data_IF_256719674229
#
_entry.id   IF_256719674229
#
_cell.length_a   1.000
_cell.length_b   1.000
_cell.length_c   1.000
_cell.angle_alpha   90.00
_cell.angle_beta   90.00
_cell.angle_gamma   90.00
#
_symmetry.space_group_name_H-M   'P 1'
#
loop_
_entity.id
_entity.type
_entity.pdbx_description
1 polymer ?
#
# COMPACT_ATOMS: atom_id res chain seq x y z
N UNK A 1 0.06 19.55 16.98
CA UNK A 1 0.15 19.02 16.05
C UNK A 1 -1.97 19.37 16.59
N UNK A 2 -2.76 19.43 15.83
CA UNK A 2 -4.08 19.06 16.07
C UNK A 2 -4.46 18.03 15.63
N UNK A 3 -5.05 17.00 16.28
CA UNK A 3 -5.33 15.36 15.62
C UNK A 3 -6.69 15.93 14.55
N UNK A 4 -6.62 15.44 13.97
CA UNK A 4 -7.69 14.99 12.90
C UNK A 4 -8.85 14.32 13.45
N UNK A 5 -10.17 14.70 13.76
CA UNK A 5 -11.02 13.46 14.38
C UNK A 5 -11.91 12.82 13.13
N UNK A 6 -12.08 13.52 11.72
CA UNK A 6 -12.04 12.59 10.37
C UNK A 6 -10.99 11.38 10.61
N UNK A 7 -9.68 11.89 10.73
CA UNK A 7 -8.73 10.53 10.71
C UNK A 7 -9.24 9.48 11.45
N UNK A 8 -9.31 10.24 13.15
CA UNK A 8 -9.53 9.26 13.66
C UNK A 8 -10.60 8.35 13.02
N UNK A 9 -12.22 9.17 13.03
CA UNK A 9 -13.04 8.35 12.76
C UNK A 9 -13.06 6.88 11.73
N UNK A 10 -11.96 7.04 10.71
CA UNK A 10 -12.10 6.60 9.56
C UNK A 10 -10.64 5.16 10.14
N UNK A 11 -10.05 5.72 11.03
CA UNK A 11 -8.95 4.42 11.49
C UNK A 11 -9.87 3.24 12.87
N UNK A 12 -10.74 3.72 13.04
CA UNK A 12 -11.73 3.13 14.39
C UNK A 12 -12.51 2.53 13.52
N UNK A 13 -13.34 3.19 12.37
CA UNK A 13 -13.66 2.34 11.31
C UNK A 13 -13.31 0.82 10.80
N UNK A 14 -11.88 1.32 9.99
CA UNK A 14 -11.74 0.48 9.08
C UNK A 14 -11.02 -0.53 10.28
N UNK A 15 -10.18 -0.31 11.06
CA UNK A 15 -10.02 -1.59 12.08
C UNK A 15 -11.03 -2.47 12.45
N UNK A 16 -12.46 -1.42 13.19
CA UNK A 16 -13.44 -2.70 13.62
C UNK A 16 -13.79 -3.24 12.62
N UNK A 17 -14.32 -2.82 11.28
CA UNK A 17 -14.97 -3.59 9.99
C UNK A 17 -13.36 -4.87 9.62
N UNK A 18 -12.29 -4.36 9.33
CA UNK A 18 -11.27 -5.97 9.40
C UNK A 18 -11.74 -6.93 10.64
N UNK A 19 -11.71 -6.52 12.08
CA UNK A 19 -11.72 -7.46 12.72
C UNK A 19 -13.34 -8.40 13.26
N UNK A 20 -14.23 -7.65 12.15
CA UNK A 20 -15.54 -8.35 11.53
C UNK A 20 -16.61 -7.98 12.89
N UNK A 21 -15.97 -6.88 13.30
CA UNK A 21 -17.02 -6.57 14.65
C UNK A 21 -18.33 -5.87 14.81
N UNK A 22 -19.16 -5.92 15.01
CA UNK A 22 -20.54 -4.66 15.20
C UNK A 22 -20.19 -3.47 16.28
N UNK A 23 -20.79 -3.07 15.77
CA UNK A 23 -20.83 -1.91 17.01
C UNK A 23 -21.74 -2.18 18.39
N UNK A 24 -22.39 -3.09 17.89
CA UNK A 24 -23.24 -3.86 19.66
C UNK A 24 -21.92 -4.62 20.22
N UNK A 25 -21.01 -4.85 19.48
CA UNK A 25 -20.21 -5.75 20.44
C UNK A 25 -18.85 -5.08 20.95
N UNK A 26 -18.29 -3.53 20.15
CA UNK A 26 -17.81 -2.93 20.68
C UNK A 26 -18.45 -1.97 21.94
N UNK A 27 -19.46 -2.13 21.69
CA UNK A 27 -20.27 -1.26 23.12
C UNK A 27 -20.08 -1.99 24.18
N UNK A 28 -20.73 -3.34 24.16
CA UNK A 28 -20.23 -4.01 25.32
C UNK A 28 -18.84 -3.83 25.72
N UNK A 29 -17.99 -4.39 24.91
CA UNK A 29 -16.61 -4.25 25.61
C UNK A 29 -16.25 -3.06 26.01
N UNK A 30 -16.69 -2.41 25.56
CA UNK A 30 -16.13 -0.84 25.46
C UNK A 30 -17.16 0.35 26.40
N UNK A 31 -17.85 -0.28 27.09
CA UNK A 31 -18.86 0.55 27.64
C UNK A 31 -19.45 1.98 26.87
N UNK A 32 -18.74 1.85 25.66
CA UNK A 32 -19.37 2.98 24.26
C UNK A 32 -20.56 2.94 24.01
N UNK A 33 -21.83 3.75 24.03
CA UNK A 33 -23.19 3.32 23.56
C UNK A 33 -23.06 3.33 21.98
N UNK A 34 -23.86 2.15 21.36
CA UNK A 34 -23.39 2.25 20.29
C UNK A 34 -24.00 3.58 19.17
N UNK A 35 -24.88 4.48 19.56
CA UNK A 35 -25.03 5.71 18.83
C UNK A 35 -23.90 6.90 19.38
N UNK A 36 -23.11 6.55 20.23
CA UNK A 36 -21.76 7.63 20.53
C UNK A 36 -20.87 7.01 19.79
N UNK A 37 -20.56 5.16 19.19
CA UNK A 37 -19.47 5.03 18.45
C UNK A 37 -19.79 5.39 16.76
N UNK A 38 -21.25 5.13 16.76
CA UNK A 38 -21.55 5.38 14.98
C UNK A 38 -21.54 7.14 14.96
N UNK A 39 -21.42 7.70 15.49
CA UNK A 39 -21.38 9.17 15.82
C UNK A 39 -20.07 9.45 15.54
N UNK A 40 -18.70 8.78 16.31
CA UNK A 40 -17.45 8.83 16.33
C UNK A 40 -16.82 8.34 14.61
N UNK A 41 -17.24 7.39 14.74
CA UNK A 41 -17.24 6.56 13.32
C UNK A 41 -17.61 7.76 12.32
N UNK A 42 -18.58 8.48 11.94
CA UNK A 42 -19.51 9.43 11.01
C UNK A 42 -18.19 10.56 11.20
N UNK A 43 -17.30 11.10 11.85
CA UNK A 43 -16.69 12.12 12.64
C UNK A 43 -17.86 13.02 13.26
N UNK A 44 -18.61 12.77 13.61
CA UNK A 44 -19.54 13.93 14.39
C UNK A 44 -19.61 13.79 15.79
N UNK A 45 -18.59 13.46 16.00
CA UNK A 45 -18.38 13.46 17.91
C UNK A 45 -16.73 12.90 17.91
N UNK A 46 -15.83 13.49 18.38
CA UNK A 46 -14.92 13.45 19.38
C UNK A 46 -14.37 12.23 20.42
N UNK A 47 -13.59 11.67 19.73
CA UNK A 47 -13.28 10.54 20.57
C UNK A 47 -12.22 11.21 21.85
N UNK A 48 -12.65 10.75 23.09
CA UNK A 48 -12.01 11.31 24.21
C UNK A 48 -10.82 10.07 24.50
N UNK A 49 -9.77 10.78 25.23
CA UNK A 49 -8.33 10.09 25.57
C UNK A 49 -9.35 8.48 25.89
N UNK A 50 -9.60 8.31 27.11
CA UNK A 50 -10.51 7.37 27.64
C UNK A 50 -10.96 6.22 26.64
N UNK A 51 -11.47 6.66 25.83
CA UNK A 51 -12.43 6.02 24.59
C UNK A 51 -11.34 5.54 23.74
N UNK A 52 -10.20 6.79 23.43
CA UNK A 52 -9.47 5.86 22.26
C UNK A 52 -8.77 5.19 22.98
N UNK A 53 -8.20 5.40 23.92
CA UNK A 53 -7.38 3.74 24.79
C UNK A 53 -8.14 2.52 24.62
N UNK A 54 -9.44 2.48 25.28
CA UNK A 54 -10.47 1.39 24.83
C UNK A 54 -9.82 0.39 23.67
N UNK A 55 -10.33 1.75 22.93
CA UNK A 55 -10.79 1.05 21.10
C UNK A 55 -9.82 0.45 20.74
N UNK A 56 -8.32 1.67 20.83
CA UNK A 56 -6.93 0.89 20.40
C UNK A 56 -6.45 -0.26 20.89
N UNK A 57 -6.66 -0.63 21.82
CA UNK A 57 -6.38 -1.88 22.96
C UNK A 57 -7.30 -2.82 22.13
N UNK A 58 -8.88 -2.54 21.95
CA UNK A 58 -9.21 -3.38 21.27
C UNK A 58 -9.49 -4.03 20.11
N UNK A 59 -9.39 -3.00 19.43
CA UNK A 59 -9.09 -2.80 18.16
C UNK A 59 -8.20 -3.25 16.92
N UNK A 60 -6.50 -3.34 18.03
CA UNK A 60 -5.40 -3.38 17.58
C UNK A 60 -4.82 -2.36 16.95
N UNK A 61 -5.00 -1.05 17.01
CA UNK A 61 -4.95 -0.20 15.95
C UNK A 61 -3.48 0.35 17.32
N UNK A 62 -2.31 0.80 16.20
CA UNK A 62 -0.88 0.71 16.78
C UNK A 62 -1.41 2.44 17.42
N UNK A 63 -0.21 2.46 18.36
CA UNK A 63 -0.04 3.90 18.42
C UNK A 63 -0.23 5.05 17.51
N UNK A 64 1.55 4.92 16.71
CA UNK A 64 1.76 5.58 15.11
C UNK A 64 0.47 5.90 14.48
N UNK A 65 -0.21 5.21 14.00
CA UNK A 65 -1.78 4.93 13.57
C UNK A 65 -2.08 7.00 13.63
N UNK A 66 -2.43 7.42 14.93
CA UNK A 66 -2.70 8.57 14.81
C UNK A 66 -2.39 9.62 14.53
N UNK A 67 -1.42 9.51 14.14
CA UNK A 67 -0.40 10.55 13.50
C UNK A 67 -0.28 9.82 12.13
N UNK A 68 -0.08 8.61 11.54
CA UNK A 68 0.52 8.73 10.10
C UNK A 68 -0.69 8.49 9.50
N UNK A 69 -2.48 8.62 10.21
CA UNK A 69 -3.42 8.18 9.90
C UNK A 69 -3.70 7.49 9.25
N UNK A 70 -3.08 6.24 8.90
CA UNK A 70 -2.77 4.94 8.26
C UNK A 70 -2.71 4.01 8.96
N UNK A 71 -3.20 2.17 9.59
CA UNK A 71 -3.26 1.26 10.19
C UNK A 71 -1.68 0.62 9.75
N UNK A 72 -0.82 -0.04 10.16
CA UNK A 72 0.17 -0.88 10.25
C UNK A 72 0.57 -1.77 11.27
N UNK A 73 0.32 -2.66 11.68
CA UNK A 73 0.62 -3.60 12.49
C UNK A 73 1.97 -4.11 12.08
N UNK A 74 2.63 -4.09 10.97
CA UNK A 74 4.16 -5.06 10.45
C UNK A 74 3.81 -6.32 10.11
N UNK A 75 2.37 -6.77 10.19
CA UNK A 75 2.57 -8.17 9.48
C UNK A 75 2.27 -8.77 8.21
N UNK A 76 2.54 -9.63 7.75
CA UNK A 76 2.67 -10.03 6.31
C UNK A 76 0.82 -10.55 6.09
N UNK A 77 0.65 -10.28 4.62
CA UNK A 77 -0.71 -10.47 4.24
C UNK A 77 -0.92 -11.77 4.26
N UNK A 78 -1.56 -12.22 5.24
CA UNK A 78 -1.59 -14.11 5.42
C UNK A 78 -3.47 -14.02 4.95
N UNK A 79 -2.94 -15.37 4.33
CA UNK A 79 -4.58 -15.61 3.15
C UNK A 79 -5.25 -16.47 3.95
N UNK A 80 -5.26 -17.84 4.80
CA UNK A 80 -6.17 -18.54 4.68
C UNK A 80 -7.69 -18.61 5.13
N UNK A 81 -7.96 -18.01 6.11
CA UNK A 81 -8.97 -17.75 6.58
C UNK A 81 -9.71 -16.24 6.71
N UNK A 82 -9.24 -15.47 6.12
CA UNK A 82 -9.89 -13.99 6.18
C UNK A 82 -10.84 -13.98 5.15
N UNK A 83 -11.94 -13.93 6.57
CA UNK A 83 -13.60 -13.16 6.28
C UNK A 83 -13.05 -11.92 5.38
N UNK A 84 -13.72 -11.90 4.35
CA UNK A 84 -14.29 -10.94 3.49
C UNK A 84 -15.22 -9.39 4.31
N UNK A 85 -15.10 -8.95 5.18
CA UNK A 85 -15.20 -8.39 6.11
C UNK A 85 -15.88 -7.13 5.97
N UNK A 86 -15.39 -6.56 4.78
CA UNK A 86 -15.22 -5.08 4.27
C UNK A 86 -16.78 -5.50 2.65
N UNK A 87 -16.56 -6.67 2.64
CA UNK A 87 -17.46 -7.25 1.45
C UNK A 87 -17.01 -6.66 0.08
N UNK A 88 -15.89 -6.32 0.02
CA UNK A 88 -15.35 -6.17 -1.43
C UNK A 88 -16.16 -7.33 -2.29
N UNK A 89 -15.96 -6.57 -3.93
CA UNK A 89 -16.12 -7.48 -5.07
C UNK A 89 -15.68 -8.72 -5.05
N UNK A 90 -16.07 -9.23 -5.54
CA UNK A 90 -15.22 -10.90 -6.07
C UNK A 90 -14.22 -10.70 -6.25
N UNK A 91 -13.83 -10.43 -7.40
CA UNK A 91 -12.94 -9.93 -8.45
C UNK A 91 -11.23 -9.37 -7.74
N UNK A 92 -11.82 -8.20 -6.29
CA UNK A 92 -10.92 -8.13 -6.28
C UNK A 92 -10.19 -8.66 -4.66
N UNK A 93 -11.29 -9.31 -4.12
CA UNK A 93 -11.10 -10.23 -2.88
C UNK A 93 -10.71 -11.81 -3.25
N UNK A 94 -11.26 -12.15 -4.03
CA UNK A 94 -10.10 -13.52 -4.55
C UNK A 94 -8.76 -13.13 -4.98
N UNK A 95 -7.66 -13.99 -5.16
CA UNK A 95 -6.45 -13.45 -5.36
C UNK A 95 -5.87 -12.19 -5.19
N UNK A 96 -7.03 -12.13 -3.72
CA UNK A 96 -5.85 -10.81 -3.35
C UNK A 96 -4.54 -10.89 -2.65
N UNK A 97 -3.69 -11.06 -3.86
CA UNK A 97 -2.16 -11.01 -3.06
C UNK A 97 -1.32 -10.19 -3.00
N UNK A 98 -2.13 -8.76 -3.05
CA UNK A 98 -1.32 -7.36 -2.82
C UNK A 98 -1.95 -6.94 -1.44
N UNK A 99 -1.48 -6.38 -0.88
CA UNK A 99 -2.05 -5.20 0.73
C UNK A 99 -2.12 -4.04 0.21
N UNK A 100 -2.74 -2.86 0.66
CA UNK A 100 -2.68 -1.95 0.57
C UNK A 100 -2.02 -0.60 0.07
N UNK A 101 -0.78 -1.10 1.02
CA UNK A 101 1.00 -1.09 0.94
C UNK A 101 0.99 -0.83 -0.71
N UNK A 102 1.06 -1.96 -1.40
CA UNK A 102 1.73 -2.31 -2.54
C UNK A 102 0.27 -0.76 -3.69
N UNK A 103 -0.40 -0.56 -3.60
CA UNK A 103 -1.18 -0.07 -4.41
C UNK A 103 -1.64 1.54 -3.80
N UNK A 104 -1.65 1.48 -3.02
CA UNK A 104 -1.59 3.07 -1.90
C UNK A 104 -1.25 4.19 -2.77
N UNK A 105 0.42 4.16 -3.44
CA UNK A 105 1.30 4.78 -4.00
C UNK A 105 -0.09 5.57 -5.46
N UNK A 106 -0.27 4.48 -5.90
CA UNK A 106 -1.16 4.65 -7.42
C UNK A 106 -2.59 5.28 -6.68
N UNK A 107 -3.00 4.92 -5.60
CA UNK A 107 -4.64 4.94 -5.18
C UNK A 107 -4.28 6.74 -4.72
N UNK A 108 -3.63 7.26 -4.17
CA UNK A 108 -3.00 8.50 -3.84
C UNK A 108 -2.65 9.59 -5.16
N UNK A 109 -2.31 8.66 -5.53
CA UNK A 109 -1.79 9.74 -6.78
C UNK A 109 -2.68 10.15 -7.66
N UNK A 110 -3.87 9.03 -8.54
CA UNK A 110 -5.05 9.32 -8.83
C UNK A 110 -6.23 10.28 -7.73
N UNK A 111 -5.90 10.05 -6.45
CA UNK A 111 -6.40 11.20 -5.73
C UNK A 111 -6.13 12.61 -5.62
N UNK A 112 -4.91 12.58 -6.13
CA UNK A 112 -4.22 13.86 -5.78
C UNK A 112 -4.51 14.74 -7.43
N UNK A 113 -4.52 13.95 -8.44
CA UNK A 113 -4.62 14.23 -9.89
C UNK A 113 -6.23 14.46 -9.98
N UNK A 114 -7.38 13.93 -10.02
CA UNK A 114 -8.17 13.49 -10.12
C UNK A 114 -9.38 14.20 -9.31
N UNK A 115 -8.82 14.66 -8.23
CA UNK A 115 -9.38 14.80 -6.76
C UNK A 115 -10.14 13.63 -6.21
N UNK A 116 -10.43 13.70 -4.49
CA UNK A 116 -10.57 12.65 -4.44
C UNK A 116 -12.10 12.42 -4.33
N UNK A 117 -12.82 13.27 -4.66
CA UNK A 117 -14.20 13.40 -4.28
C UNK A 117 -14.50 12.21 -5.72
N UNK A 118 -14.11 12.37 -6.92
CA UNK A 118 -14.25 11.57 -8.35
C UNK A 118 -13.59 10.24 -7.64
N UNK A 119 -12.32 9.80 -7.31
CA UNK A 119 -12.05 8.72 -6.60
C UNK A 119 -12.98 7.90 -5.72
N UNK A 120 -13.33 8.94 -4.65
CA UNK A 120 -14.38 8.45 -3.89
C UNK A 120 -15.68 7.93 -5.31
N UNK A 121 -16.19 8.50 -5.65
CA UNK A 121 -17.87 8.06 -6.96
C UNK A 121 -17.49 6.83 -7.53
N UNK A 122 -15.68 6.90 -7.74
CA UNK A 122 -15.60 5.63 -8.48
C UNK A 122 -15.35 4.34 -7.68
N UNK A 123 -14.95 4.33 -6.72
CA UNK A 123 -15.15 3.32 -5.36
C UNK A 123 -16.42 3.07 -4.63
N UNK A 124 -17.05 4.00 -5.45
CA UNK A 124 -18.51 3.42 -4.45
C UNK A 124 -19.01 3.03 -5.66
N UNK A 125 -18.86 3.13 -7.00
CA UNK A 125 -19.45 2.42 -8.33
C UNK A 125 -18.50 1.16 -8.09
N UNK A 126 -17.83 0.76 -8.12
CA UNK A 126 -17.18 -0.64 -8.09
C UNK A 126 -17.56 -1.00 -6.56
N UNK A 127 -18.45 -0.58 -5.62
CA UNK A 127 -19.12 -1.68 -4.56
C UNK A 127 -17.14 -1.49 -3.60
N UNK A 128 -17.02 -0.44 -3.38
CA UNK A 128 -15.63 -0.77 -2.65
C UNK A 128 -15.41 0.73 -1.17
N UNK A 129 -15.94 0.42 -0.01
CA UNK A 129 -15.27 1.99 1.21
C UNK A 129 -14.20 2.08 0.99
N UNK A 130 -14.22 3.42 0.48
CA UNK A 130 -12.79 4.40 0.93
C UNK A 130 -12.02 4.21 2.01
N UNK A 131 -12.70 4.17 3.12
CA UNK A 131 -12.19 3.65 4.77
C UNK A 131 -11.36 2.20 4.70
N UNK A 132 -11.99 1.43 3.35
CA UNK A 132 -10.41 0.23 3.43
C UNK A 132 -9.87 0.55 3.29
N UNK A 133 -8.80 1.86 2.56
CA UNK A 133 -7.60 1.83 2.32
C UNK A 133 -6.71 2.81 3.73
N UNK A 134 -7.22 2.61 4.61
CA UNK A 134 -6.84 3.56 6.10
C UNK A 134 -5.78 1.98 6.64
N UNK A 135 -6.30 1.04 6.42
CA UNK A 135 -5.20 -0.35 6.93
C UNK A 135 -4.81 -0.64 5.88
N UNK A 136 -3.27 -0.39 6.04
CA UNK A 136 -2.19 -1.12 5.11
C UNK A 136 -2.19 -2.47 4.82
N UNK A 137 -2.69 -2.91 6.05
CA UNK A 137 -2.41 -4.63 6.36
C UNK A 137 -3.84 -5.38 5.61
N UNK A 138 -4.91 -4.38 4.95
CA UNK A 138 -5.79 -5.24 4.20
C UNK A 138 -5.70 -5.58 3.01
N UNK A 139 -5.85 -6.49 2.09
CA UNK A 139 -5.60 -7.39 1.06
C UNK A 139 -6.37 -6.83 -0.11
N UNK A 140 -5.82 -6.67 -0.79
CA UNK A 140 -6.95 -6.36 -2.29
C UNK A 140 -6.02 -7.16 -3.45
N UNK A 141 -7.09 -7.49 -4.54
CA UNK A 141 -6.05 -8.10 -5.83
C UNK A 141 -5.64 -6.74 -6.24
N UNK A 142 -4.50 -7.03 -6.97
CA UNK A 142 -3.88 -5.59 -7.83
C UNK A 142 -4.79 -5.55 -9.25
N UNK A 143 -5.60 -6.21 -9.61
CA UNK A 143 -6.53 -5.85 -10.54
C UNK A 143 -7.58 -4.55 -10.07
N UNK A 144 -7.53 -4.16 -8.95
CA UNK A 144 -7.88 -2.90 -8.63
C UNK A 144 -7.14 -1.71 -9.24
N UNK A 145 -5.89 -1.73 -9.19
CA UNK A 145 -4.86 -0.81 -9.37
C UNK A 145 -4.98 -1.19 -10.97
N UNK A 146 -5.04 -1.56 -11.75
CA UNK A 146 -5.16 -1.87 -13.10
C UNK A 146 -6.64 -1.47 -13.46
N UNK A 147 -7.60 -1.72 -12.89
CA UNK A 147 -8.95 -1.10 -13.39
C UNK A 147 -8.76 0.79 -13.06
N UNK A 148 -8.80 0.58 -11.68
CA UNK A 148 -8.13 2.28 -11.27
C UNK A 148 -7.57 2.74 -12.48
N UNK A 149 -6.41 2.60 -12.84
CA UNK A 149 -5.83 3.20 -13.86
C UNK A 149 -6.25 3.61 -15.25
N UNK A 150 -6.81 1.96 -15.84
CA UNK A 150 -7.90 2.25 -16.85
C UNK A 150 -8.65 3.01 -16.79
N UNK A 151 -9.78 2.99 -15.91
CA UNK A 151 -10.91 3.81 -15.29
C UNK A 151 -10.53 5.67 -15.84
N UNK A 152 -9.28 5.89 -15.08
CA UNK A 152 -8.89 7.68 -14.74
C UNK A 152 -7.71 8.00 -16.06
N UNK A 153 -7.29 7.07 -16.74
CA UNK A 153 -6.35 7.03 -17.48
C UNK A 153 -6.18 5.92 -18.87
N UNK A 154 -7.08 5.80 -19.30
CA UNK A 154 -7.10 4.48 -20.90
C UNK A 154 -5.97 4.82 -21.89
N UNK A 155 -5.74 6.10 -22.43
CA UNK A 155 -5.03 6.27 -23.33
C UNK A 155 -3.74 6.58 -22.75
N UNK A 156 -3.65 6.48 -21.17
CA UNK A 156 -2.11 7.29 -20.64
C UNK A 156 -0.89 6.49 -20.01
N UNK A 157 -1.68 5.23 -20.28
CA UNK A 157 -0.26 4.26 -19.17
C UNK A 157 0.43 3.75 -20.22
N UNK A 158 1.53 4.86 -20.58
CA UNK A 158 3.26 4.82 -20.43
C UNK A 158 3.72 5.15 -19.33
N UNK A 159 5.19 5.31 -19.64
CA UNK A 159 6.15 5.60 -18.86
C UNK A 159 6.28 6.56 -17.91
N UNK A 160 5.63 7.70 -18.36
CA UNK A 160 5.71 8.81 -17.92
C UNK A 160 4.35 9.12 -16.81
N UNK A 161 3.66 8.62 -16.93
CA UNK A 161 2.60 7.94 -15.45
C UNK A 161 2.82 7.80 -14.66
N UNK A 162 3.56 6.61 -14.88
CA UNK A 162 4.31 5.58 -14.10
C UNK A 162 5.58 6.25 -13.34
N UNK A 163 6.08 6.82 -14.02
CA UNK A 163 6.87 7.95 -13.34
C UNK A 163 6.71 9.06 -12.31
N UNK A 164 5.38 9.41 -12.48
CA UNK A 164 4.83 10.62 -11.75
C UNK A 164 3.61 9.88 -10.45
N UNK A 165 3.33 8.05 -10.52
CA UNK A 165 3.32 7.32 -9.54
C UNK A 165 3.92 7.37 -8.84
N UNK A 166 5.44 6.84 -9.28
CA UNK A 166 6.67 6.68 -8.42
C UNK A 166 7.05 7.32 -7.76
N UNK A 167 6.75 8.90 -7.92
CA UNK A 167 6.68 10.36 -6.98
C UNK A 167 6.67 10.12 -5.52
N UNK A 168 5.51 8.84 -5.35
CA UNK A 168 4.90 8.65 -4.21
C UNK A 168 5.55 7.35 -3.26
N UNK A 169 6.64 6.56 -4.21
CA UNK A 169 7.06 5.73 -3.78
C UNK A 169 7.86 5.73 -1.95
N UNK A 170 8.50 7.51 -1.61
CA UNK A 170 8.66 7.55 -0.79
C UNK A 170 8.02 8.32 0.42
N UNK A 171 6.93 7.94 0.42
CA UNK A 171 5.63 8.62 1.07
C UNK A 171 6.16 8.00 2.35
N UNK A 172 6.43 8.11 3.90
CA UNK A 172 6.74 7.45 4.79
C UNK A 172 5.53 6.10 5.16
N UNK A 173 4.11 7.22 5.21
CA UNK A 173 2.98 6.52 5.68
C UNK A 173 2.37 5.46 4.44
N UNK A 174 2.86 5.71 3.46
CA UNK A 174 3.22 4.50 3.03
C UNK A 174 3.82 2.53 3.00
N UNK A 175 4.75 3.13 3.52
CA UNK A 175 5.82 1.79 4.41
C UNK A 175 5.61 1.67 5.46
N UNK A 176 4.46 2.28 6.32
CA UNK A 176 3.99 2.54 7.94
C UNK A 176 5.33 1.79 8.78
N UNK A 177 5.27 0.71 9.32
CA UNK A 177 6.49 0.11 10.68
C UNK A 177 7.86 -0.09 9.99
N UNK A 178 7.96 0.43 8.08
CA UNK A 178 9.24 -0.05 7.94
C UNK A 178 9.56 1.46 6.98
N UNK A 179 9.04 1.99 7.19
CA UNK A 179 9.35 3.68 7.10
C UNK A 179 10.76 3.75 7.01
N UNK A 180 10.48 3.44 9.09
CA UNK A 180 11.94 3.89 9.88
C UNK A 180 13.59 3.12 9.32
N UNK A 181 13.27 2.14 9.09
CA UNK A 181 14.29 1.08 8.43
C UNK A 181 14.89 1.23 7.38
N UNK A 182 14.37 2.08 6.33
CA UNK A 182 14.22 2.71 5.10
C UNK A 182 14.67 4.08 5.45
N UNK A 183 14.51 5.25 5.83
CA UNK A 183 15.29 5.98 6.43
C UNK A 183 17.08 6.15 6.99
N UNK A 184 17.20 4.77 7.38
CA UNK A 184 18.64 4.67 8.22
C UNK A 184 19.38 4.09 6.69
N UNK A 185 18.59 4.02 5.75
CA UNK A 185 19.75 3.48 5.04
C UNK A 185 20.78 4.70 3.72
N UNK A 186 21.79 4.57 3.93
CA UNK A 186 22.65 5.33 3.57
C UNK A 186 22.98 5.31 1.96
N UNK A 187 22.65 4.64 1.05
CA UNK A 187 22.96 4.34 -0.38
C UNK A 187 21.47 3.49 -1.16
N UNK A 188 21.23 4.04 -2.29
CA UNK A 188 20.07 3.40 -3.05
C UNK A 188 19.65 1.95 -3.20
N UNK A 189 21.17 1.55 -3.12
CA UNK A 189 21.27 -0.08 -3.14
C UNK A 189 21.16 -0.59 -1.83
N UNK A 190 21.56 -0.09 -0.57
CA UNK A 190 21.38 -0.69 0.73
C UNK A 190 19.69 -0.46 0.85
N UNK A 191 18.85 0.41 0.38
CA UNK A 191 17.37 0.94 0.34
C UNK A 191 16.82 0.08 -0.24
N UNK A 192 16.85 -0.73 -1.41
CA UNK A 192 16.46 -0.99 -2.70
C UNK A 192 16.55 -2.72 -2.03
N UNK A 193 17.43 -2.86 -1.71
CA UNK A 193 18.08 -4.63 -0.67
C UNK A 193 17.07 -4.59 0.44
N UNK A 194 16.60 -3.64 1.48
CA UNK A 194 16.05 -3.74 2.08
C UNK A 194 14.78 -3.55 2.07
N UNK A 195 13.99 -3.11 1.14
CA UNK A 195 13.21 -3.19 0.11
C UNK A 195 12.20 -4.60 -0.40
N UNK A 196 13.28 -5.31 -0.98
CA UNK A 196 13.22 -6.57 -1.76
C UNK A 196 13.33 -7.40 -0.11
N UNK A 197 13.85 -7.44 0.62
CA UNK A 197 13.83 -8.32 1.33
C UNK A 197 12.58 -7.97 2.44
N UNK A 198 11.94 -7.13 2.39
CA UNK A 198 10.78 -6.66 3.00
C UNK A 198 9.09 -6.93 2.04
N UNK A 199 10.01 -7.20 0.82
CA UNK A 199 8.58 -7.18 -0.32
C UNK A 199 7.43 -7.94 0.08
N UNK A 200 7.33 -9.13 1.00
CA UNK A 200 6.59 -9.98 1.19
C UNK A 200 5.56 -9.38 2.63
N UNK A 201 5.94 -7.85 2.85
CA UNK A 201 5.10 -7.24 3.66
C UNK A 201 3.79 -6.31 2.41
N UNK A 202 3.82 -6.27 1.43
CA UNK A 202 3.57 -5.84 0.47
C UNK A 202 2.56 -6.58 -0.44
N UNK A 203 3.36 -7.69 -0.90
CA UNK A 203 2.45 -8.54 -1.52
C UNK A 203 2.72 -10.29 -1.33
N UNK A 204 2.09 -11.09 -1.63
CA UNK A 204 2.72 -12.53 -1.71
C UNK A 204 2.14 -12.80 -2.82
N UNK A 205 2.03 -12.42 -4.52
CA UNK A 205 1.80 -13.00 -5.57
C UNK A 205 3.31 -13.21 -6.09
N UNK A 206 4.19 -12.42 -5.82
CA UNK A 206 5.54 -12.32 -6.36
C UNK A 206 6.62 -13.18 -5.74
N UNK A 207 7.65 -13.58 -5.64
CA UNK A 207 8.56 -13.68 -4.65
C UNK A 207 10.26 -13.03 -5.29
N UNK A 208 10.27 -12.26 -4.08
CA UNK A 208 11.51 -11.63 -4.95
C UNK A 208 12.79 -12.02 -4.45
N UNK A 209 14.11 -12.44 -4.96
CA UNK A 209 15.42 -13.11 -4.72
C UNK A 209 16.69 -11.92 -5.61
N UNK A 210 17.06 -11.47 -4.61
CA UNK A 210 18.49 -11.03 -5.01
C UNK A 210 19.48 -11.82 -5.51
N UNK A 211 19.96 -11.87 -6.87
CA UNK A 211 20.41 -13.07 -7.76
C UNK A 211 22.40 -12.19 -7.29
N UNK A 212 22.03 -10.49 -7.56
CA UNK A 212 23.67 -10.72 -7.10
C UNK A 212 23.37 -9.06 -7.05
N UNK A 213 24.56 -8.62 -5.84
CA UNK A 213 24.82 -7.70 -5.08
C UNK A 213 26.19 -6.68 -5.32
N UNK A 214 26.62 -5.86 -5.60
CA UNK A 214 27.71 -5.25 -5.79
C UNK A 214 27.59 -3.53 -5.22
N UNK A 215 28.33 -3.13 -4.90
CA UNK A 215 28.50 -1.58 -4.97
C UNK A 215 27.87 -0.36 -5.54
N UNK A 216 27.98 -1.10 -7.17
CA UNK A 216 27.41 -0.62 -7.53
C UNK A 216 26.11 -0.60 -8.30
N UNK A 217 25.66 -1.76 -8.46
CA UNK A 217 24.64 -2.54 -9.18
C UNK A 217 23.83 -3.63 -8.19
N UNK A 218 22.66 -3.48 -7.91
CA UNK A 218 22.11 -4.70 -7.24
C UNK A 218 20.89 -5.57 -8.97
N UNK A 219 20.96 -6.99 -8.95
CA UNK A 219 20.50 -8.12 -9.66
C UNK A 219 19.34 -8.50 -8.92
N UNK A 220 17.88 -8.60 -9.86
CA UNK A 220 17.00 -9.19 -8.45
C UNK A 220 15.62 -10.00 -9.26
N UNK A 221 15.44 -11.38 -8.97
CA UNK A 221 14.53 -11.03 -9.69
C UNK A 221 12.99 -11.38 -9.26
N UNK A 222 11.83 -11.34 -10.04
CA UNK A 222 10.71 -11.80 -9.47
C UNK A 222 10.13 -12.80 -9.78
N UNK A 223 9.15 -13.72 -9.34
CA UNK A 223 9.00 -15.04 -9.80
C UNK A 223 7.60 -15.10 -9.00
N UNK A 224 6.21 -15.16 -9.88
CA UNK A 224 5.16 -15.53 -9.94
C UNK A 224 4.77 -16.85 -8.73
N UNK A 225 4.52 -16.66 -7.71
CA UNK A 225 4.07 -17.57 -6.71
C UNK A 225 2.98 -18.63 -7.75
N UNK A 226 2.93 -20.00 -7.27
CA UNK A 226 2.08 -21.13 -8.01
C UNK A 226 0.65 -20.66 -7.82
N UNK A 227 0.11 -19.95 -6.78
CA UNK A 227 -1.19 -19.32 -6.41
C UNK A 227 -1.37 -18.09 -7.70
N UNK A 228 -0.40 -17.66 -8.22
CA UNK A 228 -0.41 -16.60 -9.10
C UNK A 228 -0.01 -16.92 -10.35
N UNK A 229 0.04 -17.85 -10.98
CA UNK A 229 0.40 -18.77 -12.03
C UNK A 229 -0.72 -18.00 -12.98
N UNK A 230 -2.03 -18.43 -12.85
CA UNK A 230 -2.62 -17.93 -13.37
C UNK A 230 -3.56 -16.37 -13.82
N UNK A 231 -2.33 -15.20 -13.32
CA UNK A 231 -2.98 -13.95 -13.31
C UNK A 231 -2.58 -14.00 -14.74
N UNK A 232 -3.24 -12.78 -15.27
CA UNK A 232 -3.46 -12.42 -17.07
C UNK A 232 -2.59 -11.84 -16.85
N UNK A 233 -1.51 -11.53 -18.29
CA UNK A 233 -0.53 -10.77 -19.08
C UNK A 233 -1.05 -9.35 -18.82
N UNK A 234 -1.98 -8.90 -18.64
CA UNK A 234 -2.99 -7.63 -18.69
C UNK A 234 -2.50 -7.29 -16.79
N UNK A 235 -2.33 -7.94 -15.80
CA UNK A 235 -1.83 -7.62 -14.76
C UNK A 235 -0.45 -6.86 -14.98
N UNK A 236 0.70 -7.82 -15.69
CA UNK A 236 1.78 -7.23 -15.60
C UNK A 236 2.15 -6.48 -16.03
N UNK A 237 1.46 -6.24 -17.75
CA UNK A 237 1.61 -5.12 -18.36
C UNK A 237 1.26 -3.60 -17.59
N UNK A 238 0.70 -3.62 -16.36
CA UNK A 238 0.76 -2.21 -15.81
C UNK A 238 1.67 -2.84 -14.62
N UNK A 239 2.06 -3.59 -13.42
CA UNK A 239 2.30 -4.31 -12.70
C UNK A 239 4.01 -3.85 -12.73
N UNK A 240 4.43 -4.50 -13.90
CA UNK A 240 6.05 -5.07 -14.23
C UNK A 240 6.54 -3.17 -14.47
N UNK A 241 6.01 -2.27 -15.22
CA UNK A 241 6.09 -0.68 -15.31
C UNK A 241 5.89 0.39 -14.45
N UNK A 242 5.02 -0.13 -13.71
CA UNK A 242 4.95 0.70 -12.26
C UNK A 242 5.70 -0.11 -11.24
N UNK A 243 6.20 -0.87 -11.15
CA UNK A 243 7.11 -1.21 -10.53
C UNK A 243 9.09 -0.98 -10.19
N UNK A 244 8.93 -0.71 -11.77
CA UNK A 244 10.08 -0.10 -12.32
C UNK A 244 10.64 1.06 -11.51
N UNK A 245 9.47 2.09 -12.13
CA UNK A 245 9.34 3.37 -11.96
C UNK A 245 9.08 3.55 -10.30
N UNK A 246 8.51 3.08 -9.72
CA UNK A 246 8.73 2.71 -8.40
C UNK A 246 9.46 2.63 -7.63
N UNK A 247 10.45 1.58 -8.34
CA UNK A 247 11.98 1.60 -7.23
C UNK A 247 13.22 2.19 -8.11
N UNK A 248 12.98 2.91 -9.05
CA UNK A 248 13.56 4.07 -9.15
C UNK A 248 13.53 4.78 -8.54
N UNK A 249 12.32 5.69 -8.48
CA UNK A 249 11.94 6.41 -7.78
C UNK A 249 12.28 6.26 -6.23
N UNK A 250 11.77 5.16 -5.76
CA UNK A 250 12.27 5.12 -4.00
C UNK A 250 14.28 5.29 -3.84
N UNK A 251 15.08 4.55 -4.50
CA UNK A 251 16.32 4.47 -4.50
C UNK A 251 16.85 6.08 -4.70
N UNK A 252 15.83 6.48 -5.34
CA UNK A 252 16.42 8.26 -4.98
C UNK A 252 16.83 9.03 -3.60
N UNK A 253 18.32 9.28 -3.87
CA UNK A 253 19.01 9.50 -2.33
C UNK A 253 18.79 11.45 -2.21
N UNK A 254 19.13 11.86 -1.13
CA UNK A 254 19.55 13.51 -1.06
C UNK A 254 20.29 13.88 -1.84
N UNK A 255 21.56 13.15 -2.25
CA UNK A 255 23.06 13.55 -3.09
C UNK A 255 22.28 13.60 -4.66
N UNK A 256 21.21 13.47 -5.20
CA UNK A 256 21.43 12.89 -6.81
C UNK A 256 21.47 11.48 -6.82
N UNK A 257 21.93 11.02 -6.44
CA UNK A 257 22.18 9.23 -6.66
C UNK A 257 21.07 8.32 -6.56
N UNK A 258 20.86 8.20 -7.91
CA UNK A 258 19.44 7.60 -8.13
C UNK A 258 19.63 6.17 -8.54
N UNK A 259 19.54 5.04 -8.91
CA UNK A 259 19.61 3.79 -9.75
C UNK A 259 18.68 3.58 -11.03
N UNK A 260 19.27 3.62 -12.12
CA UNK A 260 18.60 3.30 -13.29
C UNK A 260 18.20 2.03 -13.25
N UNK A 261 16.52 1.65 -13.78
CA UNK A 261 16.50 -0.14 -13.57
C UNK A 261 15.79 -0.18 -15.23
N UNK A 262 16.56 -1.25 -15.41
CA UNK A 262 16.27 -2.31 -16.68
C UNK A 262 15.67 -3.70 -16.20
N UNK A 263 15.03 -3.77 -17.07
CA UNK A 263 13.98 -5.42 -16.55
C UNK A 263 13.79 -5.96 -18.03
N UNK A 264 14.32 -7.46 -17.48
CA UNK A 264 13.84 -8.22 -18.75
C UNK A 264 13.20 -9.37 -18.13
N UNK A 265 12.34 -9.43 -19.16
CA UNK A 265 11.13 -10.96 -19.15
C UNK A 265 11.96 -12.04 -19.77
N UNK A 266 11.40 -13.18 -18.97
CA UNK A 266 12.21 -14.71 -19.63
C UNK A 266 11.09 -15.63 -18.81
N UNK A 267 9.97 -16.30 -20.13
CA UNK A 267 8.97 -17.00 -19.60
C UNK A 267 8.01 -15.90 -18.03
N UNK A 268 8.08 -16.79 -17.04
CA UNK A 268 7.08 -16.51 -15.66
C UNK A 268 8.44 -15.97 -14.93
N UNK A 269 10.07 -15.57 -15.45
CA UNK A 269 11.08 -14.99 -14.59
C UNK A 269 10.98 -13.79 -14.97
N UNK A 270 11.24 -12.78 -14.28
CA UNK A 270 11.13 -10.97 -14.49
C UNK A 270 12.32 -10.65 -13.71
N UNK A 271 13.20 -10.25 -14.22
CA UNK A 271 14.54 -10.14 -14.00
C UNK A 271 15.02 -8.30 -14.26
N UNK A 272 15.07 -7.98 -12.42
CA UNK A 272 15.38 -6.24 -12.53
C UNK A 272 16.92 -5.95 -12.68
N UNK A 273 17.69 -5.24 -13.08
CA UNK A 273 18.91 -4.74 -13.04
C UNK A 273 18.86 -3.43 -12.86
N UNK A 274 19.41 -3.47 -11.43
CA UNK A 274 19.50 -1.59 -11.18
C UNK A 274 21.05 -1.36 -10.71
N UNK A 275 21.25 -0.06 -11.26
CA UNK A 275 22.82 0.36 -11.96
C UNK A 275 22.08 1.99 -11.32
N UNK A 276 23.94 2.22 -10.32
CA UNK A 276 23.97 3.45 -10.33
C UNK A 276 24.47 4.38 -11.40
N UNK A 277 23.23 5.59 -11.59
CA UNK A 277 23.59 6.36 -12.37
C UNK A 277 24.43 7.50 -12.25
N UNK A 278 25.70 7.46 -13.16
CA UNK A 278 27.16 8.07 -13.38
C UNK A 278 26.85 9.32 -13.78
N UNK A 279 25.49 9.59 -14.06
CA UNK A 279 25.74 10.94 -15.00
C UNK A 279 25.90 12.24 -13.97
N UNK A 280 25.74 12.31 -12.99
CA UNK A 280 25.72 13.72 -11.98
C UNK A 280 27.40 13.87 -11.25
N UNK A 281 28.53 13.01 -11.53
CA UNK A 281 29.60 13.68 -11.48
C UNK A 281 30.86 13.75 -12.30
N UNK A 282 30.11 14.62 -13.26
CA UNK A 282 31.03 15.63 -14.02
C UNK A 282 30.48 17.01 -14.27
N UNK A 283 30.00 17.23 -13.33
CA UNK A 283 29.69 19.08 -13.42
C UNK A 283 29.97 19.50 -12.29
#
# INVERSE_FOLDING_TARGET
MKIDEQRLAKLIFASRKRKGYTQSFISKETGITQGTLSKIESGQCSVSAKHWFLLSKLLDIPSESVWSGLIDRGVKPTRENEKNTFKLPKHYFNHAHSSVKEIIPILEFVSKEKGAEQVRSYLNTIGIVDFFFFDLNNKINFSFATDLLKHFYPDQLGDELYRRIGGFAKVDEHHGVHAEDYKKKNTGINLLKSYIENSHFYQNAYKYKIVEKESHFIKFTMEASDISKNHSNEIEDILIPFKKAYLESFSKMDNESSLKISVEKSDELITFLATLNHSTLES
#
